data_IF_102612596980
#
_entry.id   IF_102612596980
#
_cell.length_a   1.000
_cell.length_b   1.000
_cell.length_c   1.000
_cell.angle_alpha   90.00
_cell.angle_beta   90.00
_cell.angle_gamma   90.00
#
_symmetry.space_group_name_H-M   'P 1'
#
loop_
_entity.id
_entity.type
_entity.pdbx_description
1 polymer ?
#
# COMPACT_ATOMS: atom_id res chain seq x y z
N UNK A 1 -9.09 16.28 17.95
CA UNK A 1 -9.37 15.06 18.45
C UNK A 1 -8.08 14.63 17.95
N UNK A 2 -6.92 14.33 18.81
CA UNK A 2 -5.63 14.41 18.02
C UNK A 2 -5.26 12.83 17.84
N UNK A 3 -5.66 11.90 17.31
CA UNK A 3 -6.00 10.57 17.25
C UNK A 3 -5.59 10.69 15.78
N UNK A 4 -4.40 9.45 16.10
CA UNK A 4 -4.22 8.58 14.60
C UNK A 4 -5.24 7.73 14.64
N UNK A 5 -5.91 7.37 13.80
CA UNK A 5 -6.64 6.50 13.12
C UNK A 5 -5.64 5.38 12.40
N UNK A 6 -5.66 4.01 12.45
CA UNK A 6 -5.74 3.12 11.38
C UNK A 6 -6.57 1.55 12.03
N UNK A 7 -6.92 1.18 11.06
CA UNK A 7 -7.06 0.21 10.87
C UNK A 7 -6.79 -1.07 9.68
N UNK A 8 -6.37 -2.36 9.90
CA UNK A 8 -6.70 -3.22 8.44
C UNK A 8 -7.62 -2.69 7.25
N UNK A 9 -7.43 -2.54 6.08
CA UNK A 9 -8.33 -2.62 4.79
C UNK A 9 -8.84 -3.76 4.27
N UNK A 10 -9.89 -3.78 3.73
CA UNK A 10 -9.95 -4.79 2.53
C UNK A 10 -11.15 -4.13 1.78
N UNK A 11 -10.89 -4.16 0.32
CA UNK A 11 -11.60 -3.40 -0.90
C UNK A 11 -13.15 -4.00 -0.41
N UNK A 12 -13.85 -3.26 -0.11
CA UNK A 12 -15.45 -3.86 -0.61
C UNK A 12 -15.30 -4.07 -2.03
N UNK A 13 -16.93 -5.24 -2.36
CA UNK A 13 -16.34 -5.62 -3.66
C UNK A 13 -16.95 -4.66 -4.98
N UNK A 14 -17.72 -3.95 -4.27
CA UNK A 14 -18.09 -2.69 -5.19
C UNK A 14 -18.11 -1.54 -4.87
N UNK A 15 -18.04 -0.62 -5.76
CA UNK A 15 -17.06 -0.72 -6.95
C UNK A 15 -15.98 -1.41 -7.30
N UNK A 16 -16.05 -2.73 -7.94
CA UNK A 16 -14.56 -3.55 -8.04
C UNK A 16 -13.69 -2.79 -8.96
N UNK A 17 -12.01 -3.25 -8.65
CA UNK A 17 -11.03 -2.30 -8.36
C UNK A 17 -11.02 -2.39 -9.76
N UNK A 18 -11.25 -3.52 -10.80
CA UNK A 18 -11.39 -3.30 -12.11
C UNK A 18 -11.96 -2.15 -12.54
N UNK A 19 -12.77 -2.31 -12.47
CA UNK A 19 -14.23 -0.66 -12.99
C UNK A 19 -13.17 0.62 -12.82
N UNK A 20 -12.92 0.68 -10.88
CA UNK A 20 -12.08 2.17 -10.96
C UNK A 20 -10.95 1.88 -11.47
N UNK A 21 -10.07 1.15 -12.21
CA UNK A 21 -8.62 1.40 -13.00
C UNK A 21 -8.98 1.39 -14.16
N UNK A 22 -10.17 0.75 -14.99
CA UNK A 22 -10.93 1.56 -16.14
C UNK A 22 -11.12 3.23 -16.17
N UNK A 23 -11.81 3.49 -14.99
CA UNK A 23 -12.60 4.71 -14.77
C UNK A 23 -11.20 5.81 -14.18
N UNK A 24 -10.18 5.60 -13.94
CA UNK A 24 -9.07 6.37 -13.61
C UNK A 24 -8.41 6.55 -14.96
N UNK A 25 -7.92 5.38 -15.80
CA UNK A 25 -7.46 5.17 -16.96
C UNK A 25 -8.18 6.43 -17.83
N UNK A 26 -9.43 5.72 -18.23
CA UNK A 26 -10.44 7.16 -19.37
C UNK A 26 -9.93 8.30 -18.81
N UNK A 27 -10.61 8.84 -17.84
CA UNK A 27 -9.94 9.85 -17.13
C UNK A 27 -8.43 11.04 -17.41
N UNK A 28 -7.46 9.81 -17.05
CA UNK A 28 -6.29 10.25 -17.74
C UNK A 28 -6.02 10.37 -18.89
N UNK A 29 -6.74 10.03 -19.92
CA UNK A 29 -6.47 9.78 -21.11
C UNK A 29 -5.83 8.48 -21.89
N UNK A 30 -5.34 7.38 -20.76
CA UNK A 30 -4.29 5.86 -21.10
C UNK A 30 -5.22 5.29 -22.25
N UNK A 31 -4.47 5.08 -23.41
CA UNK A 31 -4.89 4.26 -23.90
C UNK A 31 -5.09 2.62 -24.02
N UNK A 32 -4.45 2.24 -23.18
CA UNK A 32 -4.18 0.80 -22.49
C UNK A 32 -4.05 1.05 -21.19
N UNK A 33 -4.37 -0.72 -20.07
CA UNK A 33 -4.06 -0.56 -18.77
C UNK A 33 -3.33 -1.53 -19.26
N UNK A 34 -2.18 -1.93 -19.03
CA UNK A 34 -1.55 -3.25 -18.79
C UNK A 34 -1.14 -4.02 -17.36
N UNK A 35 -1.97 -2.98 -16.52
CA UNK A 35 -1.64 -3.48 -14.81
C UNK A 35 -2.53 -2.67 -14.12
N UNK A 36 -3.29 -3.26 -13.08
CA UNK A 36 -4.10 -2.66 -12.09
C UNK A 36 -4.15 -3.25 -11.15
N UNK A 37 -4.65 -2.43 -9.89
CA UNK A 37 -4.86 -3.11 -8.84
C UNK A 37 -6.04 -4.09 -9.03
N UNK A 38 -5.81 -5.11 -8.03
CA UNK A 38 -6.97 -6.16 -8.31
C UNK A 38 -7.09 -6.88 -6.54
N UNK A 39 -8.56 -7.33 -6.29
CA UNK A 39 -8.51 -7.96 -5.15
C UNK A 39 -7.66 -9.82 -5.28
N UNK A 40 -6.97 -9.95 -4.42
CA UNK A 40 -6.56 -11.41 -4.43
C UNK A 40 -6.44 -11.88 -3.20
N UNK A 41 -6.26 -13.21 -3.09
CA UNK A 41 -6.63 -13.72 -1.77
C UNK A 41 -5.71 -13.12 -0.82
N UNK A 42 -6.01 -12.50 0.08
CA UNK A 42 -4.84 -11.85 1.24
C UNK A 42 -5.02 -10.34 1.36
N UNK A 43 -5.31 -9.46 0.01
CA UNK A 43 -5.22 -8.60 -0.02
C UNK A 43 -5.17 -8.31 -1.68
N UNK A 44 -4.46 -6.57 -1.97
CA UNK A 44 -4.11 -6.11 -3.29
C UNK A 44 -3.11 -6.44 -4.13
N UNK A 45 -3.48 -7.32 -5.23
CA UNK A 45 -2.37 -7.65 -5.98
C UNK A 45 -2.45 -6.57 -7.15
N UNK A 46 -1.13 -6.50 -7.11
CA UNK A 46 -0.68 -5.61 -8.80
C UNK A 46 0.55 -6.15 -9.38
N UNK A 47 0.38 -6.51 -10.68
CA UNK A 47 1.11 -7.18 -11.59
C UNK A 47 1.64 -8.12 -11.24
N UNK A 48 2.86 -8.82 -10.82
CA UNK A 48 2.94 -10.42 -10.93
C UNK A 48 3.27 -9.83 -9.37
N UNK A 49 3.73 -9.01 -8.58
CA UNK A 49 3.90 -8.96 -7.20
C UNK A 49 2.95 -9.74 -6.40
N UNK A 50 3.11 -10.06 -5.11
CA UNK A 50 2.45 -11.13 -4.61
C UNK A 50 1.41 -9.95 -3.72
N UNK A 51 0.22 -10.55 -3.24
CA UNK A 51 -0.91 -9.44 -2.65
C UNK A 51 -0.08 -8.64 -1.37
N UNK A 52 -0.49 -7.50 -1.08
CA UNK A 52 -0.29 -6.19 -0.16
C UNK A 52 -1.36 -6.41 1.17
N UNK A 53 -0.83 -6.97 1.74
CA UNK A 53 -1.87 -6.11 3.26
C UNK A 53 -2.45 -4.46 2.87
N UNK A 54 -3.52 -4.35 3.01
CA UNK A 54 -3.35 -2.94 3.20
C UNK A 54 -4.33 -2.01 4.25
N UNK A 55 -3.76 -1.38 4.48
CA UNK A 55 -4.40 -0.45 6.02
C UNK A 55 -5.13 0.86 5.89
N UNK A 56 -6.12 1.25 6.21
CA UNK A 56 -6.37 2.80 6.08
C UNK A 56 -6.25 3.40 7.47
N UNK A 57 -5.79 4.47 7.40
CA UNK A 57 -5.39 5.61 8.18
C UNK A 57 -6.05 7.08 7.69
N UNK A 58 -5.98 7.51 8.79
CA UNK A 58 -6.48 8.92 8.75
C UNK A 58 -5.93 9.88 9.77
N UNK A 59 -5.04 10.86 8.84
CA UNK A 59 -4.35 12.01 9.32
C UNK A 59 -4.58 13.15 8.65
N UNK A 60 -5.16 14.28 8.89
CA UNK A 60 -5.91 15.42 7.96
C UNK A 60 -6.20 14.77 6.62
N UNK A 61 -6.33 13.44 5.89
CA UNK A 61 -6.43 12.91 5.15
C UNK A 61 -6.66 11.52 5.20
N UNK A 62 -6.91 10.72 3.90
CA UNK A 62 -7.02 9.49 4.10
C UNK A 62 -6.00 8.91 4.00
N UNK A 63 -5.49 7.35 4.11
CA UNK A 63 -4.02 7.48 3.62
C UNK A 63 -4.02 5.88 3.83
N UNK A 64 -3.92 5.37 2.37
CA UNK A 64 -4.18 3.71 2.23
C UNK A 64 -2.45 2.98 2.22
N UNK A 65 -1.78 2.07 3.54
CA UNK A 65 -0.68 1.55 3.35
C UNK A 65 -1.08 0.48 2.72
N UNK A 66 0.17 0.04 1.95
CA UNK A 66 0.11 -1.39 1.59
C UNK A 66 1.69 -2.02 1.61
N UNK A 67 1.39 -2.68 2.43
CA UNK A 67 2.95 -3.60 2.81
C UNK A 67 2.65 -5.15 2.50
N UNK A 68 4.01 -6.07 1.97
CA UNK A 68 4.41 -6.89 1.49
C UNK A 68 4.82 -7.51 2.68
N UNK A 69 3.75 -8.88 2.62
CA UNK A 69 3.79 -9.82 3.84
C UNK A 69 4.49 -10.48 4.42
N UNK A 70 5.53 -10.83 3.27
CA UNK A 70 6.24 -11.10 2.76
C UNK A 70 7.70 -10.62 3.72
N UNK A 71 7.65 -9.09 3.23
CA UNK A 71 9.00 -8.74 4.07
C UNK A 71 8.87 -8.73 5.77
N UNK A 72 7.38 -8.60 6.10
CA UNK A 72 7.27 -8.62 7.35
C UNK A 72 7.67 -9.96 7.92
N UNK A 73 7.18 -10.85 7.41
CA UNK A 73 7.59 -12.43 7.81
C UNK A 73 9.21 -12.57 8.00
N UNK A 74 9.68 -11.94 6.72
CA UNK A 74 11.28 -11.83 7.07
C UNK A 74 11.40 -11.28 8.48
N UNK A 75 11.36 -10.71 8.93
CA UNK A 75 11.45 -10.32 10.30
C UNK A 75 11.34 -10.86 11.50
N UNK A 76 10.63 -12.52 11.06
CA UNK A 76 10.56 -12.98 12.38
C UNK A 76 11.93 -14.18 11.74
N UNK A 77 12.67 -14.56 13.23
CA UNK A 77 14.06 -15.03 13.77
C UNK A 77 13.74 -16.31 13.03
N UNK A 78 14.01 -17.01 11.99
CA UNK A 78 14.05 -18.05 11.45
C UNK A 78 13.61 -18.35 10.48
N UNK A 79 12.63 -17.21 10.21
CA UNK A 79 12.00 -17.56 8.71
C UNK A 79 12.56 -17.69 7.78
N UNK A 80 12.49 -18.25 6.58
CA UNK A 80 13.06 -18.45 5.27
C UNK A 80 11.53 -18.37 4.17
N UNK A 81 11.47 -16.89 4.02
CA UNK A 81 10.65 -16.32 2.80
C UNK A 81 11.73 -16.05 1.91
N UNK A 82 11.17 -16.57 0.71
CA UNK A 82 11.49 -16.09 -0.63
C UNK A 82 11.42 -14.53 -0.66
N UNK A 83 12.88 -13.56 -0.90
CA UNK A 83 12.52 -12.08 -0.46
C UNK A 83 11.87 -11.83 -2.27
N UNK A 84 11.20 -10.62 -2.31
CA UNK A 84 10.86 -10.05 -3.61
C UNK A 84 11.66 -9.77 -4.53
N UNK A 85 12.07 -9.13 -5.99
CA UNK A 85 12.63 -9.18 -6.92
C UNK A 85 13.97 -7.79 -5.66
N UNK A 86 14.85 -7.47 -6.24
CA UNK A 86 15.67 -6.50 -5.98
C UNK A 86 15.21 -5.56 -7.15
N UNK A 87 15.02 -3.87 -6.35
CA UNK A 87 14.45 -3.37 -7.06
C UNK A 87 13.24 -3.04 -6.95
N UNK A 88 12.21 -3.98 -6.75
CA UNK A 88 10.75 -4.02 -6.23
C UNK A 88 9.83 -2.75 -6.81
N UNK A 89 9.82 -2.32 -5.49
CA UNK A 89 9.75 -0.97 -5.46
C UNK A 89 9.66 0.18 -5.89
N UNK A 90 11.24 0.36 -7.08
CA UNK A 90 11.77 1.38 -7.69
C UNK A 90 10.62 0.91 -8.98
N UNK A 91 10.89 -0.02 -9.36
CA UNK A 91 10.00 -0.51 -10.96
C UNK A 91 8.86 -1.10 -10.46
N UNK A 92 8.26 -0.34 -9.18
CA UNK A 92 6.80 -0.77 -9.70
C UNK A 92 6.20 0.20 -10.02
N UNK A 93 5.41 0.67 -10.67
CA UNK A 93 4.19 1.67 -11.40
C UNK A 93 3.18 2.01 -10.63
N UNK A 94 3.60 2.88 -9.54
CA UNK A 94 2.92 3.53 -8.56
C UNK A 94 2.22 3.82 -8.90
N UNK A 95 1.43 4.91 -10.11
CA UNK A 95 0.85 5.65 -10.72
C UNK A 95 -0.56 4.89 -11.31
N UNK A 96 -0.47 3.96 -11.63
CA UNK A 96 -1.08 2.68 -12.33
C UNK A 96 -1.84 1.87 -10.93
N UNK A 97 -0.65 2.09 -10.13
CA UNK A 97 -1.26 1.22 -8.80
C UNK A 97 -2.22 2.65 -8.16
N UNK A 98 -1.70 3.87 -7.85
CA UNK A 98 -2.42 4.75 -6.60
C UNK A 98 -3.90 5.12 -7.13
N UNK A 99 -3.78 5.68 -8.58
CA UNK A 99 -4.97 6.23 -9.17
C UNK A 99 -6.26 5.78 -9.01
N UNK A 100 -6.77 4.41 -9.83
CA UNK A 100 -7.90 3.91 -8.60
C UNK A 100 -7.82 3.72 -7.41
N UNK A 101 -7.22 3.76 -6.35
CA UNK A 101 -6.87 3.27 -4.68
C UNK A 101 -7.54 4.42 -4.29
N UNK A 102 -6.62 5.64 -5.21
CA UNK A 102 -6.82 7.22 -4.53
C UNK A 102 -8.17 7.71 -4.36
N UNK A 103 -9.04 6.71 -5.71
CA UNK A 103 -10.49 7.35 -5.87
C UNK A 103 -11.35 6.38 -5.32
N UNK A 104 -11.37 5.64 -4.48
CA UNK A 104 -11.90 4.32 -4.16
C UNK A 104 -12.56 5.06 -3.47
N UNK A 105 -14.29 4.80 -3.40
CA UNK A 105 -15.53 5.71 -2.73
C UNK A 105 -15.09 5.54 -1.20
N UNK A 106 -14.57 4.59 -0.81
CA UNK A 106 -14.27 4.41 0.83
C UNK A 106 -13.55 5.59 1.18
N UNK A 107 -13.31 6.32 0.50
CA UNK A 107 -12.32 7.26 0.86
C UNK A 107 -12.79 8.76 0.54
N UNK A 108 -14.35 9.21 1.17
CA UNK A 108 -14.48 10.52 0.21
C UNK A 108 -13.25 11.44 0.55
N UNK A 109 -13.35 12.37 -0.26
CA UNK A 109 -12.13 13.27 -0.87
C UNK A 109 -10.79 12.58 -0.90
N UNK A 110 -10.83 11.60 -1.52
CA UNK A 110 -9.90 10.86 -2.09
C UNK A 110 -8.68 10.24 -0.97
N UNK A 111 -7.73 9.30 -1.53
CA UNK A 111 -7.04 9.29 -0.25
C UNK A 111 -5.44 9.38 -1.15
N UNK A 112 -4.39 9.26 -0.18
CA UNK A 112 -2.67 9.18 -0.70
C UNK A 112 -2.63 7.89 -0.49
N UNK A 113 -1.21 7.18 -1.46
CA UNK A 113 -1.02 6.14 -1.38
C UNK A 113 -0.27 5.50 -1.27
N UNK A 114 0.79 4.89 -0.07
CA UNK A 114 2.02 4.22 0.24
C UNK A 114 2.07 3.08 0.20
N UNK A 115 3.45 2.91 -0.48
CA UNK A 115 4.04 0.82 -0.64
C UNK A 115 5.06 0.92 -0.21
N UNK A 116 5.44 0.46 1.09
CA UNK A 116 6.11 0.40 2.03
C UNK A 116 7.14 -1.11 1.93
N UNK A 117 8.37 -0.43 1.62
CA UNK A 117 9.36 -1.61 1.40
C UNK A 117 10.28 -1.42 2.73
N UNK A 118 10.41 -3.00 3.62
CA UNK A 118 11.31 -3.19 4.91
C UNK A 118 12.56 -3.54 4.31
N UNK A 119 13.19 -2.91 5.37
CA UNK A 119 14.69 -2.66 5.23
C UNK A 119 15.87 -3.85 5.95
N UNK A 120 14.77 -4.10 6.75
CA UNK A 120 15.19 -4.65 7.87
C UNK A 120 14.45 -3.92 9.73
N UNK A 121 14.58 -4.47 10.56
CA UNK A 121 13.83 -4.30 12.01
C UNK A 121 14.37 -2.51 11.86
N UNK A 122 12.84 -2.00 11.98
CA UNK A 122 13.30 -0.55 12.17
C UNK A 122 13.36 0.18 10.80
N UNK A 123 13.44 -0.51 10.35
CA UNK A 123 13.88 0.41 8.96
C UNK A 123 13.11 0.35 7.57
N UNK A 124 12.55 0.99 7.37
CA UNK A 124 11.80 0.90 5.70
C UNK A 124 12.21 2.12 5.02
N UNK A 125 11.30 1.92 3.67
CA UNK A 125 11.40 3.18 2.61
C UNK A 125 9.85 3.20 1.78
N UNK A 126 9.57 4.10 1.65
CA UNK A 126 8.26 4.23 1.05
C UNK A 126 8.16 4.69 -0.29
N UNK A 127 7.64 4.59 -0.89
CA UNK A 127 7.01 5.05 -2.13
C UNK A 127 5.24 5.79 -2.32
N UNK A 128 5.13 7.21 -2.21
CA UNK A 128 3.87 7.84 -2.26
C UNK A 128 3.09 8.27 -3.22
N UNK A 129 2.31 7.91 -3.70
CA UNK A 129 1.22 8.95 -4.54
C UNK A 129 0.57 10.24 -3.46
N UNK A 130 1.16 11.31 -3.05
CA UNK A 130 0.50 12.07 -2.28
C UNK A 130 1.72 12.13 -1.15
N UNK A 131 1.45 13.21 0.03
CA UNK A 131 2.29 13.27 1.35
C UNK A 131 2.17 12.16 1.94
N UNK A 132 2.85 11.75 2.49
CA UNK A 132 3.55 10.23 3.87
C UNK A 132 3.19 10.93 4.97
N UNK A 133 2.47 10.45 5.57
CA UNK A 133 2.39 11.06 7.40
C UNK A 133 3.32 9.68 7.55
N UNK A 134 4.75 9.44 8.23
CA UNK A 134 6.05 8.69 8.00
C UNK A 134 5.33 7.81 9.81
N UNK A 135 4.62 8.60 10.40
CA UNK A 135 3.93 7.97 11.68
C UNK A 135 2.83 7.44 11.42
N UNK A 136 2.43 7.41 10.52
CA UNK A 136 0.90 6.50 9.95
C UNK A 136 1.75 5.34 9.54
N UNK A 137 2.94 5.45 8.94
CA UNK A 137 3.38 4.10 8.14
C UNK A 137 4.21 3.44 9.18
N UNK A 138 5.24 4.39 10.64
CA UNK A 138 5.17 3.53 11.36
C UNK A 138 4.67 2.70 12.26
N UNK A 139 3.50 3.24 12.65
CA UNK A 139 2.30 2.67 12.79
C UNK A 139 2.01 1.33 12.89
N UNK A 140 1.37 1.51 11.92
CA UNK A 140 1.30 -0.09 10.54
C UNK A 140 2.11 -0.76 11.08
N UNK A 141 3.48 -0.70 10.81
CA UNK A 141 4.80 -1.44 11.03
C UNK A 141 4.96 -1.75 12.40
N UNK A 142 4.64 -0.94 13.02
CA UNK A 142 4.70 -1.65 14.85
C UNK A 142 3.39 -2.89 15.02
N UNK A 143 2.16 -2.61 14.37
CA UNK A 143 1.27 -2.98 14.37
C UNK A 143 1.31 -4.80 14.35
N UNK A 144 2.11 -4.41 12.92
CA UNK A 144 2.28 -5.87 12.08
C UNK A 144 3.49 -6.58 12.29
N UNK A 145 4.75 -6.31 13.05
CA UNK A 145 5.86 -6.97 12.64
C UNK A 145 6.16 -7.04 14.35
N UNK A 146 5.51 -6.20 15.72
CA UNK A 146 5.52 -6.40 16.92
C UNK A 146 6.93 -5.30 17.09
N UNK A 147 8.29 -5.16 16.44
CA UNK A 147 9.21 -4.13 16.27
C UNK A 147 8.40 -2.27 16.73
N UNK A 148 9.64 -2.34 17.33
CA UNK A 148 9.22 -0.94 18.37
C UNK A 148 9.82 0.13 17.63
N UNK A 149 10.22 1.14 17.05
CA UNK A 149 10.78 2.48 16.57
C UNK A 149 11.70 1.71 15.04
N UNK A 150 9.89 2.37 14.64
CA UNK A 150 10.32 2.67 13.04
C UNK A 150 10.46 3.93 12.45
N UNK A 151 11.81 3.93 11.65
CA UNK A 151 11.90 5.06 10.76
C UNK A 151 12.25 4.66 9.54
N UNK A 152 12.17 5.82 8.52
CA UNK A 152 12.22 5.58 7.48
C UNK A 152 12.51 6.61 6.43
N UNK A 153 13.03 6.33 5.01
CA UNK A 153 12.58 7.37 3.67
C UNK A 153 11.25 7.57 2.85
N UNK A 154 11.30 8.59 2.61
CA UNK A 154 10.74 8.29 1.26
C UNK A 154 11.28 8.51 0.17
#
# INVERSE_FOLDING_TARGET
MDGIFLEPWLPPPEPGLARLAMEAADEAGLRSLDRWPEFRKGGIGFGDLPPFLAWHGVRGGHHLILVQPREVGALVPGARAPGLPEGWLEDLDLEALARPLARHPGFPGGASVHVVRILGPGRFKVRSWGEAPGDLVAGVLGRISGVRDWSGSA
#
